data_IF_359986352652
#
_entry.id   IF_359986352652
#
_cell.length_a   1.000
_cell.length_b   1.000
_cell.length_c   1.000
_cell.angle_alpha   90.00
_cell.angle_beta   90.00
_cell.angle_gamma   90.00
#
_symmetry.space_group_name_H-M   'P 1'
#
loop_
_entity.id
_entity.type
_entity.pdbx_description
1 polymer ?
#
# COMPACT_ATOMS: atom_id res chain seq x y z
N UNK A 1 -92.85 -17.51 -38.63
CA UNK A 1 -92.43 -17.94 -38.07
C UNK A 1 -91.54 -19.25 -38.42
N UNK A 2 -91.83 -20.02 -39.13
CA UNK A 2 -90.59 -21.20 -40.08
C UNK A 2 -89.34 -20.57 -40.50
N UNK A 3 -89.91 -19.40 -41.02
CA UNK A 3 -89.14 -18.44 -41.81
C UNK A 3 -87.85 -18.03 -41.82
N UNK A 4 -88.52 -17.07 -40.00
CA UNK A 4 -87.96 -16.53 -39.36
C UNK A 4 -86.74 -17.68 -38.33
N UNK A 5 -87.10 -18.45 -37.95
CA UNK A 5 -86.27 -19.53 -37.44
C UNK A 5 -85.74 -20.05 -38.11
N UNK A 6 -85.64 -20.40 -39.56
CA UNK A 6 -84.35 -20.31 -40.58
C UNK A 6 -83.13 -19.60 -40.50
N UNK A 7 -83.71 -18.46 -40.91
CA UNK A 7 -82.83 -17.36 -40.89
C UNK A 7 -82.34 -16.45 -39.53
N UNK A 8 -82.64 -17.45 -38.31
CA UNK A 8 -82.14 -17.06 -36.93
C UNK A 8 -81.15 -18.22 -36.31
N UNK A 9 -81.39 -19.29 -36.68
CA UNK A 9 -80.74 -20.62 -37.16
C UNK A 9 -79.42 -20.04 -38.23
N UNK A 10 -79.58 -19.72 -39.11
CA UNK A 10 -78.38 -19.54 -40.20
C UNK A 10 -77.65 -18.17 -39.57
N UNK A 11 -78.22 -16.96 -39.36
CA UNK A 11 -77.47 -16.05 -38.36
C UNK A 11 -76.08 -16.96 -37.27
N UNK A 12 -77.33 -17.57 -36.56
CA UNK A 12 -76.61 -18.50 -35.05
C UNK A 12 -75.39 -19.25 -35.57
N UNK A 13 -75.40 -19.81 -36.58
CA UNK A 13 -74.62 -20.77 -37.58
C UNK A 13 -73.31 -19.99 -37.52
N UNK A 14 -73.10 -18.44 -38.53
CA UNK A 14 -72.42 -17.55 -39.11
C UNK A 14 -72.19 -17.07 -37.70
N UNK A 15 -72.69 -16.18 -36.41
CA UNK A 15 -71.84 -15.98 -35.83
C UNK A 15 -71.14 -17.16 -34.82
N UNK A 16 -71.71 -18.64 -34.80
CA UNK A 16 -70.71 -19.49 -34.22
C UNK A 16 -69.06 -19.50 -34.60
N UNK A 17 -69.53 -19.39 -36.09
CA UNK A 17 -68.23 -19.52 -37.22
C UNK A 17 -67.10 -18.24 -36.58
N UNK A 18 -67.57 -17.19 -36.99
CA UNK A 18 -67.38 -15.77 -36.46
C UNK A 18 -66.54 -15.63 -34.78
N UNK A 19 -66.95 -16.71 -34.26
CA UNK A 19 -66.50 -16.65 -32.89
C UNK A 19 -65.54 -17.66 -32.49
N UNK A 20 -65.75 -18.94 -33.57
CA UNK A 20 -64.38 -19.75 -33.73
C UNK A 20 -63.48 -19.43 -34.38
N UNK A 21 -63.40 -18.38 -35.43
CA UNK A 21 -62.59 -18.14 -36.15
C UNK A 21 -61.87 -16.73 -35.39
N UNK A 22 -62.57 -16.37 -34.07
CA UNK A 22 -61.67 -14.78 -33.35
C UNK A 22 -61.41 -15.78 -32.12
N UNK A 23 -61.82 -17.01 -31.92
CA UNK A 23 -60.66 -17.09 -30.65
C UNK A 23 -59.42 -18.33 -31.09
N UNK A 24 -59.87 -18.87 -32.31
CA UNK A 24 -58.43 -19.11 -33.19
C UNK A 24 -57.35 -18.11 -33.70
N UNK A 25 -57.90 -16.61 -34.07
CA UNK A 25 -57.21 -15.66 -33.94
C UNK A 25 -56.69 -14.88 -32.31
N UNK A 26 -57.45 -15.08 -31.67
CA UNK A 26 -56.71 -14.92 -30.23
C UNK A 26 -55.70 -15.53 -29.52
N UNK A 27 -55.93 -16.67 -29.48
CA UNK A 27 -54.81 -17.73 -29.54
C UNK A 27 -53.57 -17.59 -30.14
N UNK A 28 -53.45 -17.41 -31.74
CA UNK A 28 -52.44 -17.07 -32.19
C UNK A 28 -51.70 -15.75 -31.75
N UNK A 29 -52.37 -14.37 -31.47
CA UNK A 29 -52.16 -13.55 -30.91
C UNK A 29 -51.73 -13.40 -29.34
N UNK A 30 -52.23 -14.59 -28.74
CA UNK A 30 -51.48 -14.90 -27.28
C UNK A 30 -50.37 -15.66 -27.25
N UNK A 31 -50.12 -16.60 -28.46
CA UNK A 31 -48.54 -16.77 -28.67
C UNK A 31 -47.40 -16.44 -29.08
N UNK A 32 -47.73 -15.35 -29.79
CA UNK A 32 -47.03 -14.05 -30.33
C UNK A 32 -46.92 -13.15 -29.28
N UNK A 33 -48.03 -12.48 -28.53
CA UNK A 33 -47.04 -11.82 -27.70
C UNK A 33 -46.48 -12.46 -26.22
N UNK A 34 -46.76 -13.95 -25.76
CA UNK A 34 -45.81 -14.89 -25.45
C UNK A 34 -44.45 -15.19 -25.53
N UNK A 35 -44.14 -15.17 -27.60
CA UNK A 35 -42.80 -15.05 -27.57
C UNK A 35 -42.23 -13.86 -27.38
N UNK A 36 -42.70 -12.45 -27.27
CA UNK A 36 -42.43 -11.53 -27.70
C UNK A 36 -41.96 -10.93 -26.24
N UNK A 37 -43.14 -11.10 -25.35
CA UNK A 37 -42.36 -11.03 -23.95
C UNK A 37 -40.66 -11.90 -23.75
N UNK A 38 -41.27 -12.93 -24.12
CA UNK A 38 -39.31 -13.53 -23.87
C UNK A 38 -38.88 -12.79 -24.68
N UNK A 39 -38.68 -12.49 -25.46
CA UNK A 39 -37.42 -12.04 -26.10
C UNK A 39 -37.31 -10.54 -25.50
N UNK A 40 -38.11 -9.95 -25.34
CA UNK A 40 -38.01 -8.83 -24.13
C UNK A 40 -37.24 -8.92 -22.78
N UNK A 41 -37.33 -10.12 -22.24
CA UNK A 41 -37.20 -10.30 -20.91
C UNK A 41 -35.21 -10.83 -21.48
N UNK A 42 -34.87 -11.45 -22.10
CA UNK A 42 -33.81 -11.79 -22.53
C UNK A 42 -32.88 -10.75 -23.28
N UNK A 43 -33.39 -9.88 -23.56
CA UNK A 43 -32.95 -8.46 -24.36
C UNK A 43 -32.58 -7.57 -22.89
N UNK A 44 -33.20 -7.34 -21.87
CA UNK A 44 -33.29 -7.39 -20.18
C UNK A 44 -32.15 -7.42 -19.93
N UNK A 45 -31.97 -8.84 -19.45
CA UNK A 45 -30.85 -9.91 -19.22
C UNK A 45 -29.57 -9.14 -19.70
N UNK A 46 -29.61 -9.59 -20.81
CA UNK A 46 -28.26 -9.08 -21.85
C UNK A 46 -28.36 -7.78 -21.35
N UNK A 47 -28.95 -6.77 -21.57
CA UNK A 47 -28.88 -5.10 -21.13
C UNK A 47 -27.98 -5.41 -20.28
N UNK A 48 -28.71 -6.01 -18.77
CA UNK A 48 -27.82 -5.60 -17.54
C UNK A 48 -26.29 -6.44 -17.63
N UNK A 49 -26.17 -7.38 -18.27
CA UNK A 49 -25.00 -8.03 -18.43
C UNK A 49 -23.65 -7.21 -19.17
N UNK A 50 -24.34 -6.65 -20.55
CA UNK A 50 -23.60 -5.74 -21.08
C UNK A 50 -23.03 -4.01 -20.21
N UNK A 51 -24.29 -3.91 -19.26
CA UNK A 51 -23.81 -2.61 -18.23
C UNK A 51 -23.14 -3.07 -17.41
N UNK A 52 -23.30 -4.69 -16.39
CA UNK A 52 -22.28 -4.76 -15.76
C UNK A 52 -20.57 -5.05 -15.91
N UNK A 53 -20.60 -5.67 -17.42
CA UNK A 53 -19.38 -5.64 -18.16
C UNK A 53 -18.46 -4.47 -18.40
N UNK A 54 -19.84 -3.32 -18.71
CA UNK A 54 -18.73 -1.85 -19.47
C UNK A 54 -18.84 -1.22 -17.50
N UNK A 55 -18.90 -1.79 -16.72
CA UNK A 55 -18.50 -1.24 -15.35
C UNK A 55 -17.08 -1.98 -15.07
N UNK A 56 -17.31 -3.23 -15.25
CA UNK A 56 -16.07 -3.92 -14.73
C UNK A 56 -14.46 -3.40 -15.55
N UNK A 57 -15.20 -3.32 -16.96
CA UNK A 57 -14.10 -2.77 -18.17
C UNK A 57 -13.47 -1.61 -17.42
N UNK A 58 -14.69 -0.18 -17.06
CA UNK A 58 -14.06 0.94 -16.61
C UNK A 58 -13.50 0.58 -15.53
N UNK A 59 -13.36 -0.57 -14.49
CA UNK A 59 -12.40 -0.68 -13.17
C UNK A 59 -10.87 -1.01 -13.81
N UNK A 60 -11.13 -2.03 -14.28
CA UNK A 60 -9.77 -2.19 -15.13
C UNK A 60 -9.01 -1.26 -16.06
N UNK A 61 -9.89 -0.22 -16.90
CA UNK A 61 -8.92 0.84 -17.35
C UNK A 61 -8.07 1.87 -16.41
N UNK A 62 -8.87 1.80 -15.20
CA UNK A 62 -8.59 3.05 -14.15
C UNK A 62 -7.47 2.09 -13.67
N UNK A 63 -7.43 0.99 -13.07
CA UNK A 63 -6.55 0.36 -12.83
C UNK A 63 -5.10 0.24 -13.88
N UNK A 64 -5.23 -0.25 -15.09
CA UNK A 64 -4.36 0.30 -15.73
C UNK A 64 -3.48 1.23 -16.08
N UNK A 65 -4.22 2.64 -16.22
CA UNK A 65 -3.82 3.79 -16.23
C UNK A 65 -2.79 3.90 -15.16
N UNK A 66 -3.36 3.69 -13.91
CA UNK A 66 -2.52 3.94 -12.58
C UNK A 66 -1.40 2.98 -12.60
N UNK A 67 -1.55 1.73 -12.90
CA UNK A 67 -0.50 0.88 -13.27
C UNK A 67 0.63 1.44 -14.44
N UNK A 68 0.53 1.70 -15.57
CA UNK A 68 1.18 2.35 -16.13
C UNK A 68 2.09 3.79 -15.91
N UNK A 69 1.11 4.78 -14.85
CA UNK A 69 1.70 5.43 -14.07
C UNK A 69 2.98 5.37 -13.29
N UNK A 70 2.84 4.21 -12.27
CA UNK A 70 3.59 3.63 -11.39
C UNK A 70 4.99 3.08 -12.28
N UNK A 71 4.70 2.03 -13.36
CA UNK A 71 5.66 2.10 -14.15
C UNK A 71 6.40 3.05 -14.92
N UNK A 72 5.94 4.14 -15.38
CA UNK A 72 6.25 5.50 -16.01
C UNK A 72 7.75 6.49 -14.65
N UNK A 73 7.47 6.19 -13.32
CA UNK A 73 7.47 6.69 -11.91
C UNK A 73 9.17 5.81 -12.15
N UNK A 74 8.79 4.41 -11.81
CA UNK A 74 10.13 3.30 -11.91
C UNK A 74 11.22 3.51 -12.64
N UNK A 75 10.62 3.50 -13.63
CA UNK A 75 11.48 3.89 -14.91
C UNK A 75 12.49 5.03 -14.82
N UNK A 76 11.80 6.67 -14.35
CA UNK A 76 12.24 7.60 -14.35
C UNK A 76 13.69 7.35 -12.81
N UNK A 77 12.80 6.63 -11.99
CA UNK A 77 13.84 6.32 -10.36
C UNK A 77 15.07 5.25 -11.11
N UNK A 78 14.66 4.69 -11.88
CA UNK A 78 15.89 3.67 -12.17
C UNK A 78 17.24 4.41 -13.01
N UNK A 79 16.42 5.23 -13.76
CA UNK A 79 17.49 6.30 -14.64
C UNK A 79 18.21 6.99 -13.52
N UNK A 80 17.43 7.86 -12.72
CA UNK A 80 17.86 8.26 -11.54
C UNK A 80 18.84 7.49 -10.59
N UNK A 81 18.77 6.25 -10.14
CA UNK A 81 19.65 5.49 -9.41
C UNK A 81 20.94 5.16 -10.03
N UNK A 82 20.15 5.13 -12.02
CA UNK A 82 21.30 4.59 -12.71
C UNK A 82 23.10 6.01 -12.88
N UNK A 83 21.96 7.22 -13.05
CA UNK A 83 22.83 8.21 -13.62
C UNK A 83 23.55 8.66 -11.85
N UNK A 84 23.05 8.15 -11.06
CA UNK A 84 23.56 9.07 -9.28
C UNK A 84 23.76 7.60 -8.25
N UNK A 85 24.93 7.63 -8.11
CA UNK A 85 25.25 6.71 -7.22
C UNK A 85 24.15 6.48 -5.74
N UNK A 86 22.94 6.27 -6.19
CA UNK A 86 21.86 6.08 -4.60
C UNK A 86 21.82 4.75 -4.66
N UNK A 87 21.50 4.82 -3.03
CA UNK A 87 21.83 3.22 -2.35
C UNK A 87 20.24 3.04 -1.50
N UNK A 88 19.87 2.16 -1.16
CA UNK A 88 18.65 2.14 -0.60
C UNK A 88 18.93 2.21 0.93
N UNK A 89 18.39 2.67 1.44
CA UNK A 89 18.15 2.74 3.05
C UNK A 89 16.82 1.34 3.45
N UNK A 90 17.64 0.52 3.97
CA UNK A 90 17.71 -1.07 4.41
C UNK A 90 15.76 -0.57 5.34
N UNK A 91 14.68 -0.71 4.51
CA UNK A 91 13.57 -0.46 5.15
C UNK A 91 12.93 -1.57 5.98
N UNK A 92 12.85 -1.37 7.39
CA UNK A 92 12.32 -1.96 8.66
C UNK A 92 10.85 -1.47 9.43
N UNK A 93 9.93 -2.22 9.41
CA UNK A 93 8.65 -1.43 9.99
C UNK A 93 8.86 -1.16 11.13
N UNK A 94 9.62 -1.80 12.38
CA UNK A 94 9.92 -1.51 13.44
C UNK A 94 11.33 -1.75 14.13
N UNK A 95 12.14 -1.55 14.75
CA UNK A 95 12.96 -2.17 15.69
C UNK A 95 13.16 -3.04 16.31
N UNK A 96 12.70 -4.46 15.74
CA UNK A 96 12.63 -5.60 16.58
C UNK A 96 13.34 -6.60 15.68
N UNK A 97 14.25 -7.83 16.16
CA UNK A 97 14.67 -8.58 15.77
C UNK A 97 13.81 -9.36 14.39
N UNK A 98 12.54 -9.69 14.69
CA UNK A 98 12.21 -10.05 13.49
C UNK A 98 11.89 -9.27 12.35
N UNK A 99 11.78 -7.84 12.69
CA UNK A 99 11.95 -7.11 11.31
C UNK A 99 13.48 -6.81 10.56
N UNK A 100 14.47 -6.44 11.52
CA UNK A 100 15.59 -6.87 11.32
C UNK A 100 16.30 -8.24 10.42
N UNK A 101 15.63 -9.00 10.92
CA UNK A 101 15.61 -10.66 10.43
C UNK A 101 15.01 -10.55 8.91
N UNK A 102 13.38 -10.05 9.19
CA UNK A 102 13.25 -9.93 7.69
C UNK A 102 13.85 -9.44 6.66
N UNK A 103 13.93 -8.40 6.92
CA UNK A 103 14.73 -7.08 5.88
C UNK A 103 16.29 -8.12 5.40
N UNK A 104 16.90 -8.58 6.31
CA UNK A 104 18.10 -9.27 5.88
C UNK A 104 17.52 -9.98 4.79
N UNK A 105 16.77 -11.40 5.21
CA UNK A 105 16.23 -12.02 3.82
C UNK A 105 15.67 -11.39 2.80
N UNK A 106 15.10 -9.99 2.43
CA UNK A 106 14.46 -9.33 1.63
C UNK A 106 15.64 -8.65 0.77
N UNK A 107 16.64 -8.19 1.96
CA UNK A 107 17.13 -6.57 1.06
C UNK A 107 18.68 -7.13 0.91
N UNK A 108 18.92 -7.89 1.35
CA UNK A 108 20.18 -8.62 1.87
C UNK A 108 20.70 -8.15 3.26
N UNK A 109 22.10 -8.87 3.37
CA UNK A 109 22.90 -8.63 5.39
C UNK A 109 23.16 -7.06 5.54
N UNK A 110 22.73 -6.67 6.50
CA UNK A 110 22.80 -5.14 6.90
C UNK A 110 24.09 -5.37 7.47
N UNK A 111 24.81 -4.42 7.04
CA UNK A 111 26.69 -4.67 7.49
C UNK A 111 26.83 -3.00 7.72
N UNK A 112 28.28 -2.72 7.86
CA UNK A 112 29.06 -1.64 7.98
C UNK A 112 28.09 -0.61 6.70
N UNK A 113 28.45 0.71 7.05
CA UNK A 113 27.78 1.92 6.42
C UNK A 113 26.21 1.76 5.74
N UNK A 114 25.68 0.67 6.63
CA UNK A 114 24.38 0.61 6.18
C UNK A 114 22.88 1.82 6.62
N UNK A 115 22.43 2.64 5.85
CA UNK A 115 21.39 3.23 6.55
C UNK A 115 20.05 2.65 6.73
N UNK A 116 19.37 2.67 7.57
CA UNK A 116 18.26 2.03 8.03
C UNK A 116 17.34 3.00 7.84
N UNK A 117 16.00 2.66 7.28
CA UNK A 117 14.66 3.22 7.09
C UNK A 117 13.61 2.75 8.28
N UNK A 118 13.30 3.44 9.03
CA UNK A 118 12.10 2.74 10.00
C UNK A 118 10.80 3.76 9.87
N UNK A 119 9.72 2.64 8.98
CA UNK A 119 8.56 3.25 8.70
C UNK A 119 7.53 3.52 10.40
N UNK A 120 7.78 2.79 11.31
CA UNK A 120 7.49 3.04 12.84
C UNK A 120 8.10 2.98 13.82
N UNK A 121 8.48 4.09 14.10
CA UNK A 121 9.49 4.52 15.30
C UNK A 121 8.76 4.20 17.07
N UNK A 122 7.36 3.46 16.92
CA UNK A 122 6.82 3.57 18.16
C UNK A 122 7.18 2.39 19.18
N UNK A 123 8.20 1.21 18.33
CA UNK A 123 8.77 0.62 19.80
C UNK A 123 10.15 -0.02 19.21
N UNK A 124 10.57 -0.28 20.02
CA UNK A 124 12.66 -0.76 20.14
C UNK A 124 12.72 -1.73 21.43
N UNK A 125 13.54 -2.61 20.70
CA UNK A 125 13.71 -4.01 21.85
C UNK A 125 15.40 -3.21 21.42
N UNK A 126 16.25 -3.67 22.70
CA UNK A 126 17.29 -3.48 23.16
C UNK A 126 18.17 -4.41 22.32
N UNK A 127 17.57 -5.69 22.01
CA UNK A 127 18.48 -6.22 21.70
C UNK A 127 18.52 -6.44 19.95
N UNK A 128 17.54 -5.58 19.43
CA UNK A 128 17.51 -4.88 18.09
C UNK A 128 18.62 -3.98 17.87
N UNK A 129 18.83 -2.92 18.46
CA UNK A 129 19.93 -2.02 18.48
C UNK A 129 20.85 -2.54 19.04
N UNK A 130 21.83 -3.57 19.43
CA UNK A 130 22.69 -4.17 20.18
C UNK A 130 23.28 -4.82 18.70
N UNK A 131 22.35 -5.54 18.01
CA UNK A 131 22.64 -6.22 16.61
C UNK A 131 23.06 -5.28 15.66
N UNK A 132 21.99 -4.13 15.67
CA UNK A 132 21.96 -2.95 14.86
C UNK A 132 24.10 -2.02 15.29
N UNK A 133 24.27 -2.24 16.35
CA UNK A 133 25.16 -1.14 16.88
C UNK A 133 26.83 -2.52 16.16
N UNK A 134 26.61 -3.34 16.56
CA UNK A 134 27.74 -5.01 16.45
C UNK A 134 27.82 -4.81 14.70
N UNK A 135 26.39 -4.48 14.15
CA UNK A 135 26.71 -4.33 12.48
C UNK A 135 27.62 -3.09 11.98
N UNK A 136 27.77 -2.44 13.07
CA UNK A 136 28.00 -0.75 12.57
C UNK A 136 27.37 0.16 11.35
N UNK A 137 26.16 0.04 11.86
CA UNK A 137 25.32 1.05 10.97
C UNK A 137 25.70 2.29 11.08
N UNK A 138 25.45 2.69 9.93
CA UNK A 138 25.84 4.32 9.64
C UNK A 138 24.62 5.36 10.57
N UNK A 139 23.46 5.33 10.12
CA UNK A 139 22.58 5.74 10.57
C UNK A 139 21.31 5.47 10.60
N UNK A 140 20.28 5.80 11.71
CA UNK A 140 18.79 5.17 10.97
C UNK A 140 18.05 6.65 10.54
N UNK A 141 17.00 6.50 10.01
CA UNK A 141 15.93 7.28 9.09
C UNK A 141 14.89 7.60 9.46
N UNK A 142 14.20 8.20 10.27
CA UNK A 142 13.04 8.05 10.67
C UNK A 142 12.01 8.96 10.44
N UNK A 143 10.74 9.31 9.88
CA UNK A 143 9.72 10.33 9.93
C UNK A 143 9.53 10.54 11.35
N UNK A 144 8.96 12.01 11.32
CA UNK A 144 8.73 12.53 12.70
C UNK A 144 8.83 11.22 14.03
N UNK A 145 10.20 10.82 14.19
CA UNK A 145 10.85 10.24 15.48
C UNK A 145 10.30 11.22 16.71
N UNK A 146 9.21 10.61 17.64
CA UNK A 146 9.63 11.02 19.43
C UNK A 146 10.80 11.12 19.92
N UNK A 147 10.92 12.00 20.81
CA UNK A 147 12.10 12.58 21.86
C UNK A 147 12.99 10.66 22.18
N UNK A 148 11.97 10.37 22.73
CA UNK A 148 12.02 9.11 23.58
C UNK A 148 12.42 8.19 22.66
N UNK A 149 12.42 8.16 21.50
CA UNK A 149 13.50 7.38 20.48
C UNK A 149 14.40 7.56 20.36
N UNK A 150 14.47 8.98 19.88
CA UNK A 150 15.72 9.60 19.72
C UNK A 150 17.11 9.43 20.40
N UNK A 151 16.40 9.63 21.67
CA UNK A 151 17.29 9.29 22.94
C UNK A 151 17.88 8.03 22.96
N UNK A 152 17.01 7.07 22.82
CA UNK A 152 16.81 5.87 23.20
C UNK A 152 18.30 4.49 21.94
N UNK A 153 17.42 5.37 21.29
CA UNK A 153 19.20 4.92 19.98
C UNK A 153 19.87 5.75 19.80
N UNK A 154 19.94 7.18 20.25
CA UNK A 154 21.38 7.83 20.02
C UNK A 154 22.45 7.44 21.39
N UNK A 155 21.84 7.52 22.37
CA UNK A 155 22.13 6.70 23.45
C UNK A 155 23.18 5.32 23.31
N UNK A 156 22.80 4.74 22.41
CA UNK A 156 23.74 3.41 21.94
C UNK A 156 24.30 4.22 21.07
N UNK A 157 24.78 5.08 20.23
CA UNK A 157 25.37 5.33 19.25
C UNK A 157 25.12 5.44 17.96
N UNK A 158 23.54 5.40 17.79
CA UNK A 158 23.25 4.93 16.28
C UNK A 158 22.79 6.46 16.14
N UNK A 159 23.37 7.47 14.93
CA UNK A 159 22.60 8.78 15.04
C UNK A 159 21.02 8.45 13.94
N UNK A 160 20.05 9.38 14.85
CA UNK A 160 18.81 9.04 13.94
C UNK A 160 18.66 10.57 13.39
N UNK A 161 18.52 10.15 11.65
CA UNK A 161 18.11 11.04 11.03
C UNK A 161 16.86 11.56 10.85
N UNK A 162 15.93 12.44 10.82
CA UNK A 162 14.43 12.74 10.24
C UNK A 162 14.60 13.43 8.74
N UNK A 163 13.63 12.46 8.22
CA UNK A 163 13.43 12.45 6.59
C UNK A 163 13.33 13.78 6.33
N UNK A 164 13.16 14.68 7.44
CA UNK A 164 12.39 16.10 6.99
C UNK A 164 13.15 17.11 6.36
N UNK A 165 14.76 16.66 7.37
CA UNK A 165 15.95 17.10 7.53
C UNK A 165 16.98 17.17 6.30
N UNK A 166 16.68 15.99 5.29
CA UNK A 166 17.34 15.06 4.53
C UNK A 166 16.78 15.23 3.50
N UNK A 167 15.62 15.94 3.27
CA UNK A 167 14.95 15.84 2.03
C UNK A 167 15.61 16.01 0.36
N UNK A 168 16.57 16.49 0.61
CA UNK A 168 17.33 17.15 -0.38
C UNK A 168 18.24 15.88 -1.02
N UNK A 169 18.85 14.86 0.28
CA UNK A 169 19.42 13.70 -0.35
C UNK A 169 18.37 12.52 -0.22
N UNK A 170 17.43 12.34 -0.19
CA UNK A 170 16.43 11.31 -0.26
C UNK A 170 15.39 11.21 -1.62
N UNK A 171 15.61 10.13 -2.22
CA UNK A 171 14.48 9.88 -3.20
C UNK A 171 13.53 9.12 -2.30
N UNK A 172 12.03 9.49 -1.82
CA UNK A 172 11.42 7.99 -1.41
C UNK A 172 10.25 7.95 -2.73
N UNK A 173 10.25 6.62 -3.10
CA UNK A 173 10.35 5.74 -4.32
C UNK A 173 8.56 4.90 -3.65
N UNK A 174 8.34 4.89 -2.72
CA UNK A 174 7.54 3.95 -2.38
C UNK A 174 6.97 4.49 -0.76
N UNK A 175 6.39 4.45 0.00
CA UNK A 175 5.91 4.32 1.39
C UNK A 175 7.07 3.54 2.15
N UNK A 176 7.75 2.88 1.68
CA UNK A 176 8.28 1.70 2.29
C UNK A 176 9.92 1.81 2.04
N UNK A 177 10.02 2.23 0.60
CA UNK A 177 11.39 2.62 -0.61
C UNK A 177 12.02 3.80 -0.20
N UNK A 178 12.94 3.98 0.28
CA UNK A 178 13.43 5.18 0.37
C UNK A 178 15.19 4.79 -0.20
N UNK A 179 15.92 6.14 -0.59
CA UNK A 179 16.86 5.67 -1.78
C UNK A 179 17.75 7.21 -1.19
N UNK A 180 19.20 7.31 -1.16
CA UNK A 180 19.49 8.00 -0.51
C UNK A 180 20.76 8.12 -1.38
N UNK A 181 21.47 9.59 -1.41
CA UNK A 181 22.87 9.95 -2.16
C UNK A 181 23.93 9.79 -1.37
N UNK A 182 25.15 9.30 -2.06
CA UNK A 182 26.39 9.53 -1.34
C UNK A 182 26.67 11.21 -0.48
N UNK A 183 26.19 11.94 -0.83
CA UNK A 183 26.32 12.76 0.09
C UNK A 183 25.71 12.94 1.37
N UNK A 184 24.37 11.60 1.68
CA UNK A 184 23.55 11.52 3.01
C UNK A 184 24.83 10.59 3.54
N UNK A 185 25.72 9.94 3.20
CA UNK A 185 26.76 9.10 4.26
C UNK A 185 27.91 9.88 4.43
N UNK A 186 28.34 10.83 3.78
CA UNK A 186 29.32 12.00 4.49
C UNK A 186 28.35 12.85 5.45
N UNK A 187 27.22 12.87 5.50
CA UNK A 187 26.00 13.85 6.23
C UNK A 187 25.79 12.70 7.84
N UNK A 188 25.74 11.64 7.43
CA UNK A 188 25.73 10.92 8.53
C UNK A 188 27.08 9.99 9.76
N UNK A 189 28.54 10.18 8.50
CA UNK A 189 29.32 9.82 9.27
C UNK A 189 29.91 11.25 9.76
N UNK A 190 29.55 12.31 9.10
CA UNK A 190 30.31 13.78 10.10
C UNK A 190 28.96 13.62 11.92
N UNK A 191 27.80 13.15 11.83
CA UNK A 191 26.93 12.92 12.88
C UNK A 191 26.43 11.90 13.57
N UNK A 192 27.21 10.51 13.05
CA UNK A 192 28.29 9.38 14.20
C UNK A 192 29.22 10.21 15.05
N UNK A 193 30.15 10.72 14.21
CA UNK A 193 31.40 10.94 14.73
C UNK A 193 30.58 12.25 16.00
N UNK A 194 30.23 12.94 15.33
CA UNK A 194 29.44 14.38 16.67
C UNK A 194 29.11 13.56 17.64
N UNK A 195 28.52 12.37 17.46
CA UNK A 195 27.60 11.44 18.72
C UNK A 195 28.27 10.84 19.40
N UNK A 196 29.50 9.91 18.96
CA UNK A 196 30.72 9.74 19.37
C UNK A 196 31.63 11.01 20.42
N UNK A 197 31.64 11.27 19.96
CA UNK A 197 32.49 12.71 20.83
C UNK A 197 31.46 12.83 21.75
N UNK A 198 30.40 13.36 21.70
CA UNK A 198 29.41 13.52 22.86
C UNK A 198 29.37 12.41 24.31
N UNK A 199 28.99 11.35 23.45
CA UNK A 199 29.05 9.99 24.56
C UNK A 199 30.09 9.58 25.32
N UNK A 200 31.37 10.27 24.63
CA UNK A 200 32.69 9.61 25.09
C UNK A 200 32.77 10.70 26.33
N UNK A 201 32.59 12.12 26.03
CA UNK A 201 32.62 13.23 26.82
C UNK A 201 31.83 12.88 28.10
N UNK A 202 30.47 12.38 27.98
CA UNK A 202 29.79 12.36 29.06
C UNK A 202 30.20 11.27 30.06
N UNK A 203 30.83 10.06 29.47
CA UNK A 203 31.45 8.41 29.86
C UNK A 203 32.70 9.31 31.19
N UNK A 204 33.31 9.79 30.21
CA UNK A 204 34.58 10.51 31.45
C UNK A 204 34.01 11.43 32.32
N UNK A 205 32.88 12.16 32.13
CA UNK A 205 32.25 12.75 32.99
C UNK A 205 32.00 11.96 34.27
N UNK A 206 30.94 10.72 33.89
CA UNK A 206 29.95 10.17 34.74
C UNK A 206 31.84 8.98 35.34
N UNK A 207 32.63 8.70 35.02
CA UNK A 207 33.84 7.98 35.64
C UNK A 207 34.44 8.99 36.43
N UNK A 208 34.53 10.29 36.16
CA UNK A 208 35.13 11.36 37.40
C UNK A 208 34.24 11.12 38.29
N UNK A 209 33.40 11.73 38.63
CA UNK A 209 31.98 11.71 39.42
C UNK A 209 32.01 10.01 40.48
N UNK A 210 31.78 9.19 39.37
CA UNK A 210 32.37 7.66 40.34
C UNK A 210 33.76 7.79 41.09
N UNK A 211 34.80 7.83 40.29
CA UNK A 211 36.05 8.14 41.41
C UNK A 211 35.82 8.99 42.65
N UNK A 212 35.20 10.36 42.08
CA UNK A 212 34.74 11.29 43.48
C UNK A 212 34.15 10.65 44.44
N UNK A 213 33.00 9.67 44.35
CA UNK A 213 32.13 9.31 44.94
C UNK A 213 32.76 7.73 46.03
N UNK A 214 33.85 7.49 45.36
CA UNK A 214 34.58 6.70 45.91
C UNK A 214 35.65 6.57 46.66
N UNK A 215 36.05 7.81 46.51
CA UNK A 215 37.25 9.13 47.22
C UNK A 215 36.56 9.41 48.70
N UNK A 216 35.40 9.88 49.01
CA UNK A 216 34.57 10.63 49.40
C UNK A 216 34.61 9.21 50.13
N UNK A 217 33.88 8.51 50.23
CA UNK A 217 33.43 6.88 50.65
C UNK A 217 34.29 6.66 51.47
N UNK A 218 35.86 6.38 51.11
CA UNK A 218 36.56 5.94 51.59
C UNK A 218 37.80 6.53 52.59
N UNK A 219 37.86 8.18 52.43
CA UNK A 219 38.07 8.93 53.35
C UNK A 219 37.64 10.13 54.66
N UNK A 220 36.28 9.94 54.27
CA UNK A 220 35.31 10.16 55.25
C UNK A 220 34.89 8.90 56.12
#
# INVERSE_FOLDING_TARGET
>A
MEREKAQLKEKLSKARKEIFELKKQLELYHKQTNIQVKTVREIQALSEEVRRLSEELKKYERENLRLKQEIADLKSIIITISKHNYRLAVPITTLTLTSISKAEREYGPIGKDSIIYVVNPVFVQKEALSKLVEAEILSIVVHEPEEEFVRGVENQGIPVLKIEDIKDYIIRVFDNIVLYNNTLIKVAKKRKKELEEKLRARKTLELEDLIMKYRMERWG
#
